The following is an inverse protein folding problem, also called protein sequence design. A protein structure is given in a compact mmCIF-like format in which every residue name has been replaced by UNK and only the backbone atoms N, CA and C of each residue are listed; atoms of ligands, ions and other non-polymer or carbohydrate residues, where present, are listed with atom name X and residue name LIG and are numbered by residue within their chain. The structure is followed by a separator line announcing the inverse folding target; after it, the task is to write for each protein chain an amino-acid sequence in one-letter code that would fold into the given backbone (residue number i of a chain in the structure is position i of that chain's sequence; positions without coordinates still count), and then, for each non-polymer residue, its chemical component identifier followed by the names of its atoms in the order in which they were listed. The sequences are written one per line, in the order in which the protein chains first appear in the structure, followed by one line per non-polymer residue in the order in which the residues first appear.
data_IF_688859984711
#
_entry.id   IF_688859984711
#
_cell.length_a   1.000
_cell.length_b   1.000
_cell.length_c   1.000
_cell.angle_alpha   90.00
_cell.angle_beta   90.00
_cell.angle_gamma   90.00
#
_symmetry.space_group_name_H-M   'P 1'
#
loop_
_entity.id
_entity.type
_entity.pdbx_description
1 polymer ?
#
# COMPACT_ATOMS: atom_id res chain seq x y z
N UNK A 1 11.64 -3.81 26.83
CA UNK A 1 10.57 -3.33 25.13
C UNK A 1 11.33 -2.55 24.61
N UNK A 2 10.89 -2.56 23.22
CA UNK A 2 11.50 -2.18 21.51
C UNK A 2 10.76 -1.30 21.52
N UNK A 3 10.55 0.45 21.20
CA UNK A 3 10.30 0.86 20.43
C UNK A 3 10.37 0.66 19.20
N UNK A 4 9.08 1.29 18.04
CA UNK A 4 9.32 1.02 16.70
C UNK A 4 8.51 2.61 16.00
N UNK A 5 9.25 3.53 15.40
CA UNK A 5 8.66 4.64 14.83
C UNK A 5 8.35 4.39 13.34
N UNK A 6 7.95 4.96 12.81
CA UNK A 6 7.12 5.10 11.58
C UNK A 6 6.65 5.89 10.95
N UNK A 7 6.65 5.50 10.16
CA UNK A 7 6.00 7.35 8.79
C UNK A 7 4.87 6.63 8.31
N UNK A 8 3.87 7.12 8.03
CA UNK A 8 2.38 6.39 7.25
C UNK A 8 2.21 7.89 6.33
N UNK A 9 2.00 7.10 4.95
CA UNK A 9 1.34 8.20 4.12
C UNK A 9 0.12 8.02 3.22
N UNK A 10 -0.66 8.88 2.96
CA UNK A 10 -1.95 9.02 2.34
C UNK A 10 -2.00 9.20 0.74
N UNK A 11 -2.96 8.94 0.58
CA UNK A 11 -3.68 9.05 -0.98
C UNK A 11 -3.67 10.77 -0.85
N UNK A 12 -3.98 10.87 0.07
CA UNK A 12 -3.71 12.99 -0.04
C UNK A 12 -3.11 13.65 0.02
N UNK A 13 -1.84 12.63 0.10
CA UNK A 13 -0.28 13.54 0.00
C UNK A 13 0.19 13.87 2.00
N UNK A 14 -0.81 13.41 3.01
CA UNK A 14 -0.73 13.44 4.21
C UNK A 14 0.22 12.48 4.56
N UNK A 15 1.11 12.99 5.49
CA UNK A 15 1.81 12.37 6.36
C UNK A 15 1.81 12.49 8.24
N UNK A 16 1.89 11.13 8.23
CA UNK A 16 1.49 11.01 9.95
C UNK A 16 2.94 10.37 10.49
N UNK A 17 3.47 10.98 10.97
CA UNK A 17 4.47 10.31 12.61
C UNK A 17 3.86 9.93 13.01
N UNK A 18 4.35 8.69 13.45
CA UNK A 18 4.62 7.57 14.85
C UNK A 18 5.49 7.41 15.80
N UNK A 19 5.99 8.63 16.38
CA UNK A 19 7.25 8.83 17.23
C UNK A 19 7.06 9.25 18.52
N UNK A 20 5.36 9.55 19.09
CA UNK A 20 5.12 9.86 20.19
C UNK A 20 5.51 8.92 21.30
N UNK A 21 5.87 9.31 22.57
CA UNK A 21 5.68 8.39 23.54
C UNK A 21 3.73 8.28 24.19
N UNK A 22 4.14 7.31 25.09
CA UNK A 22 3.02 6.83 25.87
C UNK A 22 1.78 8.02 26.24
N UNK A 23 0.59 7.76 25.35
CA UNK A 23 -0.49 8.74 25.50
C UNK A 23 -0.62 9.95 25.09
N UNK A 24 0.90 10.44 24.30
CA UNK A 24 0.40 11.21 22.48
C UNK A 24 -0.64 11.15 21.81
N UNK A 25 -1.08 12.09 20.90
CA UNK A 25 -1.94 11.72 19.98
C UNK A 25 -1.32 10.78 18.86
N UNK A 26 -0.23 11.02 18.39
CA UNK A 26 0.93 9.64 17.73
C UNK A 26 1.72 8.98 18.36
N UNK A 27 1.03 7.78 19.33
CA UNK A 27 2.14 6.96 19.83
C UNK A 27 2.71 6.05 18.88
N UNK A 28 4.16 5.95 19.38
CA UNK A 28 4.75 4.72 18.87
C UNK A 28 4.74 2.95 19.11
N UNK A 29 4.88 2.40 18.69
CA UNK A 29 4.44 0.91 18.89
C UNK A 29 5.47 0.44 19.77
N UNK A 30 5.46 -0.22 21.22
CA UNK A 30 6.56 -0.69 21.73
C UNK A 30 6.09 -2.40 22.00
N UNK A 31 7.48 -3.01 21.48
CA UNK A 31 7.00 -4.79 21.95
C UNK A 31 7.98 -4.75 23.31
N UNK A 32 7.19 -5.84 23.76
CA UNK A 32 8.10 -6.41 25.08
C UNK A 32 8.37 -7.53 24.61
N UNK A 33 9.83 -8.15 24.62
CA UNK A 33 10.09 -9.39 24.34
C UNK A 33 10.89 -9.94 25.90
N UNK A 34 9.66 -11.14 26.11
CA UNK A 34 9.96 -11.43 27.29
C UNK A 34 10.59 -13.15 27.10
N UNK A 35 11.18 -13.68 28.11
CA UNK A 35 12.01 -14.68 28.39
C UNK A 35 11.07 -16.27 28.38
N UNK A 36 11.12 -17.21 27.82
CA UNK A 36 10.23 -18.33 28.03
C UNK A 36 10.55 -18.87 29.33
N UNK A 37 9.50 -19.11 29.99
CA UNK A 37 9.21 -19.52 31.48
C UNK A 37 9.49 -21.11 31.19
N UNK A 38 11.53 -21.14 30.90
CA UNK A 38 12.01 -22.69 31.26
C UNK A 38 13.27 -22.70 30.42
N UNK A 39 14.60 -22.95 31.36
CA UNK A 39 15.55 -23.33 31.08
C UNK A 39 16.31 -22.21 30.39
N UNK A 40 17.46 -22.17 30.86
CA UNK A 40 18.99 -22.06 30.43
C UNK A 40 19.30 -23.34 29.97
N UNK A 41 19.29 -23.59 28.38
CA UNK A 41 19.81 -24.14 27.43
C UNK A 41 19.19 -24.20 26.39
N UNK A 42 20.12 -24.23 24.89
CA UNK A 42 20.13 -24.32 23.95
C UNK A 42 19.55 -25.36 23.40
N UNK A 43 18.27 -25.04 22.92
CA UNK A 43 17.07 -26.21 21.89
C UNK A 43 16.48 -25.63 20.85
N UNK A 44 16.98 -25.71 20.06
CA UNK A 44 16.42 -25.44 18.49
C UNK A 44 15.43 -26.75 18.69
N UNK A 45 14.19 -26.35 19.31
CA UNK A 45 13.01 -26.98 18.94
C UNK A 45 12.16 -26.28 18.94
N UNK A 46 11.72 -25.22 17.61
CA UNK A 46 10.51 -24.96 17.11
C UNK A 46 8.95 -25.66 17.88
N UNK A 47 8.56 -24.64 18.76
CA UNK A 47 7.01 -25.08 19.04
C UNK A 47 6.59 -23.56 18.85
N UNK A 48 5.93 -24.14 17.35
CA UNK A 48 5.23 -23.29 16.63
C UNK A 48 3.72 -22.84 17.38
N UNK A 49 3.74 -21.70 18.22
CA UNK A 49 1.75 -21.88 18.61
C UNK A 49 1.19 -21.58 17.41
N UNK A 50 0.58 -22.55 17.23
CA UNK A 50 -0.22 -22.25 15.85
C UNK A 50 -1.43 -21.55 15.99
N UNK A 51 -1.25 -20.42 15.55
CA UNK A 51 -2.06 -19.28 15.46
C UNK A 51 -1.96 -18.51 14.08
N UNK A 52 -1.60 -19.99 13.23
CA UNK A 52 -1.48 -20.08 11.86
C UNK A 52 -2.76 -19.65 11.15
N UNK A 53 -3.41 -18.40 10.60
CA UNK A 53 -4.74 -18.26 9.68
C UNK A 53 -4.54 -19.35 8.88
N UNK A 54 -5.71 -20.50 8.21
CA UNK A 54 -5.57 -21.09 7.48
C UNK A 54 -5.74 -20.44 5.91
N UNK A 55 -4.68 -20.97 4.82
CA UNK A 55 -5.11 -20.73 3.47
C UNK A 55 -6.13 -20.26 2.97
N UNK A 56 -7.09 -20.59 3.54
CA UNK A 56 -9.07 -20.37 3.05
C UNK A 56 -9.01 -19.24 3.64
N UNK A 57 -8.60 -18.58 4.67
CA UNK A 57 -8.73 -17.05 5.15
C UNK A 57 -8.04 -16.02 4.82
N UNK A 58 -6.29 -16.54 4.71
CA UNK A 58 -5.74 -15.43 3.91
C UNK A 58 -6.38 -15.21 2.29
N UNK A 59 -7.00 -16.17 1.51
CA UNK A 59 -7.84 -16.18 0.13
C UNK A 59 -9.20 -15.53 0.77
N UNK A 60 -9.64 -15.32 1.90
CA UNK A 60 -11.18 -15.08 1.78
C UNK A 60 -11.08 -13.29 1.82
N UNK A 61 -9.46 -12.99 2.65
CA UNK A 61 -9.15 -11.54 2.97
C UNK A 61 -8.42 -10.85 1.07
N UNK A 62 -7.86 -11.98 0.43
CA UNK A 62 -7.46 -11.26 -1.07
C UNK A 62 -8.41 -11.12 -2.23
N UNK A 63 -9.52 -11.89 -1.70
CA UNK A 63 -10.37 -11.95 -3.13
C UNK A 63 -11.01 -10.68 -2.96
N UNK A 64 -11.15 -9.58 -1.96
CA UNK A 64 -11.32 -7.83 -2.76
C UNK A 64 -9.97 -7.22 -3.05
N UNK A 65 -9.01 -7.75 -3.43
CA UNK A 65 -7.67 -7.00 -3.93
C UNK A 65 -7.91 -6.87 -5.42
N UNK A 66 -8.81 -8.10 -5.99
CA UNK A 66 -8.60 -8.22 -7.58
C UNK A 66 -9.27 -7.15 -8.50
N UNK A 67 -10.01 -6.20 -7.34
CA UNK A 67 -10.62 -5.02 -8.43
C UNK A 67 -10.44 -3.83 -7.82
N UNK A 68 -9.40 -3.47 -7.98
CA UNK A 68 -9.16 -2.08 -7.86
C UNK A 68 -8.43 -1.73 -8.67
N UNK A 69 -8.07 -1.68 -10.59
CA UNK A 69 -7.33 -1.14 -11.33
C UNK A 69 -7.98 0.57 -11.28
N UNK A 70 -7.97 1.12 -10.33
CA UNK A 70 -8.63 2.57 -10.60
C UNK A 70 -7.42 3.72 -11.07
N UNK A 71 -7.65 3.80 -12.44
CA UNK A 71 -7.07 3.88 -13.99
C UNK A 71 -7.69 5.86 -13.31
N UNK A 72 -6.18 6.62 -13.22
CA UNK A 72 -6.31 7.67 -12.10
C UNK A 72 -7.56 8.71 -13.70
N UNK A 73 -8.41 9.46 -12.90
CA UNK A 73 -9.12 10.27 -13.99
C UNK A 73 -8.13 10.88 -14.89
N UNK A 74 -7.12 11.59 -14.25
CA UNK A 74 -6.57 12.45 -15.04
C UNK A 74 -6.20 11.51 -16.75
N UNK A 75 -6.07 10.02 -16.59
CA UNK A 75 -5.48 8.90 -17.70
C UNK A 75 -6.84 9.19 -18.95
N UNK A 76 -8.21 10.08 -18.35
CA UNK A 76 -9.07 9.75 -19.21
C UNK A 76 -8.72 11.29 -20.29
N UNK A 77 -8.72 12.22 -19.00
CA UNK A 77 -8.00 13.57 -19.74
C UNK A 77 -7.28 13.86 -20.85
N UNK A 78 -6.12 12.77 -20.24
CA UNK A 78 -5.15 12.49 -21.34
C UNK A 78 -5.32 11.94 -22.69
N UNK A 79 -6.34 10.86 -22.62
CA UNK A 79 -6.53 9.78 -23.62
C UNK A 79 -7.70 11.30 -24.56
N UNK A 80 -8.56 12.08 -23.91
CA UNK A 80 -9.11 12.76 -24.51
C UNK A 80 -8.45 13.82 -25.46
N UNK A 81 -7.57 14.33 -24.81
CA UNK A 81 -6.69 15.14 -25.39
C UNK A 81 -6.15 15.06 -26.62
N UNK A 82 -5.76 13.81 -26.27
CA UNK A 82 -4.48 12.71 -27.68
C UNK A 82 -5.10 12.66 -28.34
N UNK A 83 -7.06 12.26 -28.32
CA UNK A 83 -7.87 11.96 -29.54
C UNK A 83 -7.86 13.03 -30.53
N UNK A 84 -8.35 14.68 -29.76
CA UNK A 84 -8.81 15.75 -29.78
C UNK A 84 -7.33 16.04 -30.65
N UNK A 85 -6.43 15.86 -30.62
CA UNK A 85 -5.64 16.49 -31.30
C UNK A 85 -4.97 15.75 -32.09
N UNK A 86 -5.29 14.40 -32.32
CA UNK A 86 -4.76 13.61 -32.99
C UNK A 86 -5.92 13.85 -34.37
N UNK A 87 -7.25 13.91 -34.09
CA UNK A 87 -8.47 14.33 -35.06
C UNK A 87 -7.90 15.67 -36.02
N UNK A 88 -7.59 16.54 -34.68
CA UNK A 88 -7.26 18.27 -35.42
C UNK A 88 -5.76 17.82 -36.42
N UNK A 89 -5.39 17.20 -35.88
CA UNK A 89 -4.01 16.93 -37.07
C UNK A 89 -4.28 16.09 -38.46
N UNK A 90 -4.91 15.33 -38.33
CA UNK A 90 -5.49 14.46 -39.81
C UNK A 90 -5.92 15.62 -40.50
N UNK A 91 -7.39 16.05 -39.59
CA UNK A 91 -7.68 17.50 -40.86
C UNK A 91 -6.77 18.70 -41.28
N UNK A 92 -5.88 18.77 -40.37
CA UNK A 92 -5.00 19.70 -41.23
C UNK A 92 -4.27 19.01 -42.06
N UNK A 93 -3.74 17.80 -42.14
CA UNK A 93 -2.89 17.18 -43.09
C UNK A 93 -4.07 17.18 -44.24
N UNK A 94 -5.03 16.64 -44.61
CA UNK A 94 -6.30 16.58 -45.30
C UNK A 94 -6.79 18.25 -45.77
N UNK A 95 -6.49 19.27 -45.36
CA UNK A 95 -7.19 20.79 -45.93
C UNK A 95 -5.43 20.73 -46.19
N UNK A 96 -4.30 20.57 -45.69
CA UNK A 96 -2.75 21.38 -46.54
C UNK A 96 -2.50 20.93 -47.41
N UNK A 97 -3.35 19.77 -47.87
CA UNK A 97 -3.20 18.96 -49.38
C UNK A 97 -3.86 19.46 -50.68
N UNK A 98 -4.65 20.71 -50.13
CA UNK A 98 -6.11 20.61 -51.19
C UNK A 98 -5.39 22.42 -52.28
N UNK A 99 -4.18 22.76 -51.50
CA UNK A 99 -3.79 24.05 -52.14
C UNK A 99 -2.67 23.42 -52.39
#
# INVERSE_FOLDING_TARGET
DIAWDAYQHYADGSLVQWSGEAGAENPHSITSIVQASGGDEHSHGSTVKNDSMSMEEHNAIMKDEEKINSVNPMVYIAVGISLLAFLIAAISILRGRKE
#
